data_IF_275464180139
#
_entry.id   IF_275464180139
#
_cell.length_a   1.000
_cell.length_b   1.000
_cell.length_c   1.000
_cell.angle_alpha   90.00
_cell.angle_beta   90.00
_cell.angle_gamma   90.00
#
_symmetry.space_group_name_H-M   'P 1'
#
loop_
_entity.id
_entity.type
_entity.pdbx_description
1 polymer ?
#
# COMPACT_ATOMS: atom_id res chain seq x y z
N UNK A 1 -10.38 -7.10 23.55
CA UNK A 1 -10.32 -5.49 24.03
C UNK A 1 -11.62 -4.65 23.47
N UNK A 2 -11.89 -4.77 22.20
CA UNK A 2 -13.23 -4.03 21.45
C UNK A 2 -14.63 -4.24 22.54
N UNK A 3 -14.66 -5.50 22.82
CA UNK A 3 -15.97 -5.84 22.97
C UNK A 3 -16.26 -5.23 24.05
N UNK A 4 -15.12 -4.74 25.12
CA UNK A 4 -15.33 -4.42 27.15
C UNK A 4 -15.28 -3.18 26.70
N UNK A 5 -14.90 -2.27 25.58
CA UNK A 5 -14.99 -0.96 25.12
C UNK A 5 -16.62 -0.71 24.76
N UNK A 6 -17.07 -1.24 23.51
CA UNK A 6 -18.05 -0.91 23.30
C UNK A 6 -19.29 -1.31 24.70
N UNK A 7 -18.96 -2.23 25.20
CA UNK A 7 -20.01 -2.91 26.45
C UNK A 7 -19.82 -1.69 27.59
N UNK A 8 -18.84 -1.49 27.93
CA UNK A 8 -18.64 -0.93 29.30
C UNK A 8 -18.67 1.00 28.39
N UNK A 9 -18.21 1.35 27.87
CA UNK A 9 -17.66 3.12 27.23
C UNK A 9 -18.58 3.18 26.34
N UNK A 10 -19.53 2.71 25.61
CA UNK A 10 -20.35 2.63 24.43
C UNK A 10 -19.72 2.96 23.85
N UNK A 11 -18.24 2.69 23.61
CA UNK A 11 -17.18 3.12 22.33
C UNK A 11 -17.99 2.63 20.86
N UNK A 12 -17.71 3.14 19.73
CA UNK A 12 -17.82 2.96 17.93
C UNK A 12 -16.22 2.11 17.90
N UNK A 13 -16.74 1.24 17.21
CA UNK A 13 -15.64 0.08 17.11
C UNK A 13 -15.86 0.55 15.26
N UNK A 14 -14.40 1.32 14.90
CA UNK A 14 -14.21 1.34 13.22
C UNK A 14 -13.10 0.20 13.24
N UNK A 15 -12.64 0.22 11.72
CA UNK A 15 -11.23 -0.41 10.97
C UNK A 15 -10.43 0.73 11.27
N UNK A 16 -9.14 0.02 11.88
CA UNK A 16 -8.50 1.16 12.15
C UNK A 16 -7.80 1.95 10.90
N UNK A 17 -7.70 1.00 9.75
CA UNK A 17 -7.14 1.81 8.09
C UNK A 17 -8.32 2.91 8.17
N UNK A 18 -9.33 3.13 8.30
CA UNK A 18 -10.58 4.12 8.15
C UNK A 18 -10.14 5.21 8.55
N UNK A 19 -9.69 5.32 10.50
CA UNK A 19 -9.64 6.17 10.94
C UNK A 19 -8.44 7.14 10.50
N UNK A 20 -7.38 6.11 10.10
CA UNK A 20 -6.00 6.47 9.94
C UNK A 20 -6.14 7.49 8.79
N UNK A 21 -6.67 6.93 7.15
CA UNK A 21 -6.91 7.42 6.37
C UNK A 21 -7.75 8.75 6.66
N UNK A 22 -8.88 8.87 7.10
CA UNK A 22 -9.34 10.23 8.09
C UNK A 22 -8.60 10.90 8.75
N UNK A 23 -8.12 10.78 9.44
CA UNK A 23 -7.10 11.78 10.41
C UNK A 23 -6.05 12.30 9.78
N UNK A 24 -5.47 11.58 8.74
CA UNK A 24 -3.82 11.72 7.61
C UNK A 24 -4.42 12.66 6.70
N UNK A 25 -6.07 12.91 6.71
CA UNK A 25 -6.25 13.76 5.42
C UNK A 25 -6.32 13.19 4.15
N UNK A 26 -5.80 11.92 4.04
CA UNK A 26 -5.09 11.23 2.52
C UNK A 26 -5.96 11.29 1.46
N UNK A 27 -7.09 11.92 1.61
CA UNK A 27 -8.45 11.76 0.37
C UNK A 27 -7.46 13.01 -0.48
N UNK A 28 -7.16 14.06 0.73
CA UNK A 28 -6.72 15.87 -0.14
C UNK A 28 -5.59 15.26 -1.25
N UNK A 29 -4.32 14.65 -0.64
CA UNK A 29 -3.89 14.43 -1.76
C UNK A 29 -3.96 13.61 -2.72
N UNK A 30 -4.59 12.02 -2.45
CA UNK A 30 -5.48 11.13 -3.46
C UNK A 30 -5.68 11.89 -4.82
N UNK A 31 -6.72 13.11 -4.38
CA UNK A 31 -7.81 13.45 -5.50
C UNK A 31 -6.53 13.78 -6.56
N UNK A 32 -5.44 14.82 -6.41
CA UNK A 32 -4.58 15.49 -6.90
C UNK A 32 -3.55 14.50 -7.71
N UNK A 33 -3.47 13.63 -6.61
CA UNK A 33 -2.43 12.30 -7.28
C UNK A 33 -2.87 11.47 -9.22
N UNK A 34 -1.61 11.34 -9.82
CA UNK A 34 -1.32 10.78 -10.81
C UNK A 34 -1.74 9.02 -10.49
N UNK A 35 -0.82 8.68 -9.48
CA UNK A 35 -0.78 7.35 -9.08
C UNK A 35 -0.31 7.58 -7.56
N UNK A 36 -1.34 6.54 -6.81
CA UNK A 36 -0.99 6.20 -5.51
C UNK A 36 -0.25 5.28 -5.37
N UNK A 37 0.75 5.14 -4.42
CA UNK A 37 1.67 4.35 -3.88
C UNK A 37 0.80 3.95 -2.73
N UNK A 38 1.33 1.85 -2.33
CA UNK A 38 1.07 1.36 -1.03
C UNK A 38 1.61 0.64 -1.41
N UNK A 39 2.12 0.13 0.32
CA UNK A 39 2.71 -1.30 0.38
C UNK A 39 3.15 -1.81 2.01
N UNK A 40 3.30 -2.31 1.81
CA UNK A 40 3.61 -3.82 3.25
C UNK A 40 5.03 -4.54 3.34
N UNK A 41 4.87 -5.33 4.62
CA UNK A 41 6.19 -6.23 4.70
C UNK A 41 5.91 -7.48 3.31
N UNK A 42 4.49 -7.90 3.38
CA UNK A 42 3.80 -9.32 2.57
C UNK A 42 2.91 -8.68 2.44
N UNK A 43 2.43 -9.05 0.95
CA UNK A 43 1.23 -8.99 0.35
C UNK A 43 0.94 -10.08 0.19
N UNK A 44 -0.81 -10.81 0.55
CA UNK A 44 -0.84 -12.16 0.42
C UNK A 44 -2.02 -11.93 0.23
N UNK A 45 -3.29 -13.04 0.30
CA UNK A 45 -4.51 -13.43 0.53
C UNK A 45 -5.11 -12.98 1.41
N UNK A 46 -4.49 -12.23 2.54
CA UNK A 46 -5.29 -11.73 3.64
C UNK A 46 -5.23 -10.17 3.78
N UNK A 47 -4.24 -9.28 2.80
CA UNK A 47 -4.39 -8.44 2.67
C UNK A 47 -5.76 -7.40 2.23
N UNK A 48 -6.57 -8.70 1.56
CA UNK A 48 -7.83 -7.81 1.11
C UNK A 48 -9.11 -7.76 2.19
N UNK A 49 -8.41 -8.40 3.54
CA UNK A 49 -9.60 -8.70 4.88
C UNK A 49 -9.17 -6.92 5.17
N UNK A 50 -8.79 -6.39 4.94
CA UNK A 50 -8.71 -4.78 5.24
C UNK A 50 -7.79 -4.10 6.19
N UNK A 51 -5.83 -4.56 5.69
CA UNK A 51 -5.11 -4.00 5.43
C UNK A 51 -4.57 -3.02 4.91
N UNK A 52 -4.21 -2.13 5.33
CA UNK A 52 -3.70 -0.57 4.79
C UNK A 52 -3.74 -0.64 3.31
N UNK A 53 -3.05 -1.30 2.94
CA UNK A 53 -2.96 -1.29 1.38
C UNK A 53 -4.67 -1.37 0.68
N UNK A 54 -5.26 -1.97 1.16
CA UNK A 54 -6.54 -2.26 0.46
C UNK A 54 -7.21 -0.69 0.89
N UNK A 55 -7.38 -0.38 2.12
CA UNK A 55 -7.92 0.58 2.46
C UNK A 55 -7.03 1.85 1.74
N UNK A 56 -6.06 2.38 1.53
CA UNK A 56 -5.27 3.17 0.16
C UNK A 56 -6.32 2.97 -0.76
N UNK A 57 -6.18 2.15 -1.56
CA UNK A 57 -6.65 1.66 -2.75
C UNK A 57 -7.77 1.85 -3.19
N UNK A 58 -8.93 1.54 -2.68
CA UNK A 58 -10.41 1.56 -2.18
C UNK A 58 -10.56 3.27 -2.34
N UNK A 59 -9.78 4.21 -1.58
CA UNK A 59 -9.68 5.44 -1.87
C UNK A 59 -9.37 6.13 -2.94
N UNK A 60 -8.17 5.74 -3.75
CA UNK A 60 -7.88 5.89 -4.54
C UNK A 60 -8.86 5.86 -5.37
N UNK A 61 -9.66 4.16 -5.63
CA UNK A 61 -10.12 3.82 -6.96
C UNK A 61 -11.55 5.16 -6.84
N UNK A 62 -12.28 5.61 -5.38
CA UNK A 62 -12.95 6.72 -5.58
C UNK A 62 -12.86 7.39 -6.56
N UNK A 63 -11.55 8.06 -6.51
CA UNK A 63 -10.80 9.06 -7.48
C UNK A 63 -10.08 8.82 -9.22
N UNK A 64 -10.79 7.40 -9.45
CA UNK A 64 -10.45 7.05 -10.56
C UNK A 64 -8.70 6.66 -10.64
N UNK A 65 -7.75 6.82 -9.56
CA UNK A 65 -6.61 6.48 -9.52
C UNK A 65 -5.75 5.62 -9.90
N UNK A 66 -4.94 5.48 -10.07
CA UNK A 66 -3.80 4.27 -10.61
C UNK A 66 -2.56 3.88 -8.99
N UNK A 67 -3.20 2.60 -8.68
CA UNK A 67 -2.99 1.82 -7.47
C UNK A 67 -1.70 1.53 -7.90
N UNK A 68 -0.46 1.43 -7.51
CA UNK A 68 0.94 0.28 -7.28
C UNK A 68 0.85 0.05 -5.77
N UNK A 69 0.99 -1.00 -5.62
CA UNK A 69 1.88 -1.54 -4.61
C UNK A 69 3.02 -1.98 -4.45
N UNK A 70 4.24 -2.12 -3.10
CA UNK A 70 5.49 -2.47 -3.08
C UNK A 70 5.14 -3.33 -1.62
N UNK A 71 5.83 -4.46 -1.81
CA UNK A 71 6.22 -5.31 -0.71
C UNK A 71 7.77 -6.08 -0.65
N UNK A 72 7.64 -6.45 0.47
CA UNK A 72 8.72 -6.92 0.46
C UNK A 72 8.65 -8.66 0.31
N UNK A 73 7.99 -9.16 0.33
CA UNK A 73 7.75 -10.81 -0.61
C UNK A 73 6.20 -10.59 -0.88
N UNK A 74 5.52 -11.67 -1.56
CA UNK A 74 4.24 -12.21 -2.09
C UNK A 74 4.30 -13.43 -1.26
N UNK A 75 2.80 -13.68 -1.13
CA UNK A 75 2.31 -14.52 -0.78
C UNK A 75 1.48 -15.52 -0.66
N UNK A 76 0.67 -16.43 -0.70
CA UNK A 76 -0.14 -16.93 -1.13
C UNK A 76 -1.72 -16.49 -1.64
N UNK A 77 -2.02 -16.76 -2.80
CA UNK A 77 -3.80 -15.73 -2.81
C UNK A 77 -3.14 -14.14 -2.88
N UNK A 78 -1.95 -13.76 -3.57
CA UNK A 78 -1.72 -12.40 -3.47
C UNK A 78 -2.60 -11.72 -4.58
N UNK A 79 -3.05 -12.68 -5.80
CA UNK A 79 -4.40 -12.33 -6.90
C UNK A 79 -4.95 -11.43 -6.12
N UNK A 80 -5.77 -11.70 -5.61
CA UNK A 80 -6.86 -11.12 -4.71
C UNK A 80 -7.00 -9.84 -4.73
N UNK A 81 -5.68 -8.78 -4.56
CA UNK A 81 -5.63 -7.58 -4.51
C UNK A 81 -6.07 -7.21 -5.69
N UNK A 82 -5.89 -7.43 -6.72
CA UNK A 82 -5.92 -6.74 -8.18
C UNK A 82 -7.47 -6.57 -8.13
N UNK A 83 -8.56 -7.72 -7.77
CA UNK A 83 -9.94 -7.44 -7.54
C UNK A 83 -10.13 -6.32 -6.34
N UNK A 84 -9.49 -5.83 -5.63
CA UNK A 84 -9.67 -5.17 -4.24
C UNK A 84 -9.06 -4.00 -4.86
N UNK A 85 -8.75 -3.32 -5.97
CA UNK A 85 -8.40 -1.80 -6.52
C UNK A 85 -6.50 -1.62 -6.22
N UNK A 86 -5.87 -2.88 -6.53
CA UNK A 86 -4.40 -2.73 -6.77
C UNK A 86 -4.23 -2.56 -8.47
N UNK A 87 -4.24 -1.95 -8.96
CA UNK A 87 -3.74 -2.18 -10.41
C UNK A 87 -2.15 -2.77 -10.87
N UNK A 88 -1.31 -2.92 -10.10
CA UNK A 88 -0.14 -3.58 -9.70
C UNK A 88 0.32 -4.11 -8.28
N UNK A 89 1.16 -5.07 -8.17
CA UNK A 89 1.84 -5.06 -7.14
C UNK A 89 3.56 -5.80 -7.35
N UNK A 90 4.41 -5.28 -6.78
CA UNK A 90 5.99 -5.48 -6.81
C UNK A 90 6.57 -6.17 -5.68
N UNK A 91 6.83 -7.21 -5.60
CA UNK A 91 7.89 -7.33 -4.17
C UNK A 91 9.10 -7.21 -4.74
N UNK A 92 10.04 -6.48 -3.59
CA UNK A 92 11.45 -5.78 -3.51
C UNK A 92 12.24 -6.43 -3.24
N UNK A 93 12.25 -8.00 -2.70
CA UNK A 93 13.09 -8.60 -2.71
C UNK A 93 13.83 -9.27 -4.41
N UNK A 94 14.41 -9.16 -4.86
CA UNK A 94 15.22 -9.51 -6.10
C UNK A 94 16.10 -11.00 -6.58
N UNK A 95 16.24 -11.53 -5.11
CA UNK A 95 16.86 -12.98 -5.31
C UNK A 95 16.70 -13.51 -3.87
N UNK A 96 17.03 -15.02 -3.67
CA UNK A 96 16.99 -15.95 -2.51
C UNK A 96 18.13 -14.80 -1.40
N UNK A 97 17.68 -14.77 -0.36
CA UNK A 97 18.47 -13.98 0.97
C UNK A 97 17.58 -14.26 2.15
N UNK A 98 18.74 -14.62 3.78
CA UNK A 98 18.13 -14.76 4.36
C UNK A 98 17.41 -13.50 5.09
N UNK A 99 16.36 -14.43 5.62
CA UNK A 99 15.65 -13.36 7.05
C UNK A 99 16.49 -12.22 6.90
N UNK A 100 17.71 -12.15 7.97
CA UNK A 100 18.90 -11.27 8.44
C UNK A 100 18.72 -9.76 7.43
N UNK A 101 19.13 -10.43 5.93
CA UNK A 101 19.63 -9.61 5.11
C UNK A 101 18.23 -9.29 4.54
N UNK A 102 17.13 -9.76 4.55
CA UNK A 102 15.83 -9.02 4.12
C UNK A 102 14.95 -8.16 4.91
N UNK A 103 15.40 -8.10 5.92
CA UNK A 103 14.90 -7.06 6.95
C UNK A 103 16.52 -6.16 7.07
N UNK A 104 17.58 -6.10 6.56
CA UNK A 104 18.57 -4.95 6.59
C UNK A 104 17.70 -3.97 5.95
N UNK A 105 17.65 -2.81 6.53
CA UNK A 105 16.83 -1.40 6.16
C UNK A 105 18.00 -1.18 5.13
N UNK A 106 19.11 -1.15 4.84
CA UNK A 106 20.10 -0.71 3.73
C UNK A 106 19.67 -1.37 2.38
N UNK A 107 19.02 -2.78 2.57
CA UNK A 107 19.29 -3.39 1.71
C UNK A 107 17.48 -3.14 0.88
N UNK A 108 16.98 -3.45 2.21
CA UNK A 108 15.36 -2.84 1.80
C UNK A 108 15.10 -1.54 1.06
N UNK A 109 15.98 -0.66 1.34
CA UNK A 109 15.54 0.97 0.86
C UNK A 109 16.57 0.99 -0.61
N UNK A 110 17.73 0.09 -1.09
CA UNK A 110 17.83 -0.03 -2.47
C UNK A 110 17.12 -0.62 -3.13
N UNK A 111 16.45 -2.08 -2.33
CA UNK A 111 15.58 -2.95 -3.32
C UNK A 111 14.58 -1.81 -3.70
N UNK A 112 13.76 -1.19 -2.89
CA UNK A 112 12.66 -0.36 -3.01
C UNK A 112 13.21 0.69 -3.95
N UNK A 113 13.65 1.11 -4.05
CA UNK A 113 14.03 2.47 -5.06
C UNK A 113 14.83 1.74 -5.97
N UNK A 114 15.05 0.68 -6.36
CA UNK A 114 15.66 0.21 -7.67
C UNK A 114 13.97 -0.72 -8.50
N UNK A 115 13.65 -0.90 -7.51
CA UNK A 115 11.85 -2.03 -8.25
C UNK A 115 11.26 -0.87 -8.35
N UNK A 116 11.02 0.42 -7.57
CA UNK A 116 10.35 1.53 -7.83
C UNK A 116 10.65 2.34 -9.41
N UNK A 117 11.76 2.72 -8.99
CA UNK A 117 12.65 3.42 -10.62
C UNK A 117 12.08 2.11 -11.77
N UNK A 118 12.17 1.22 -11.68
CA UNK A 118 11.63 0.01 -12.80
C UNK A 118 10.16 0.39 -13.18
N UNK A 119 9.47 0.54 -12.04
CA UNK A 119 7.88 0.68 -12.30
C UNK A 119 7.52 1.98 -13.32
N UNK A 120 8.61 3.27 -12.37
CA UNK A 120 7.77 4.29 -13.45
C UNK A 120 8.94 4.75 -14.61
N UNK A 121 9.82 3.89 -14.95
CA UNK A 121 10.36 3.62 -16.24
C UNK A 121 9.10 3.17 -17.05
N UNK A 122 8.32 2.24 -16.68
CA UNK A 122 7.22 2.15 -17.56
C UNK A 122 6.15 2.41 -17.89
N UNK A 123 6.31 3.43 -16.81
CA UNK A 123 4.76 4.71 -16.97
C UNK A 123 5.62 5.85 -17.81
N UNK A 124 6.82 6.15 -17.46
CA UNK A 124 7.29 6.90 -18.35
C UNK A 124 6.66 7.54 -19.74
N UNK A 125 6.18 8.75 -19.60
CA UNK A 125 5.49 9.46 -20.82
C UNK A 125 3.79 9.31 -20.70
N UNK A 126 3.55 9.31 -19.53
CA UNK A 126 1.61 8.77 -19.47
C UNK A 126 1.86 9.58 -17.64
N UNK A 127 2.80 9.99 -17.18
CA UNK A 127 2.44 10.89 -15.76
C UNK A 127 3.39 12.06 -15.62
N UNK A 128 3.37 13.09 -14.99
CA UNK A 128 4.14 14.01 -14.96
C UNK A 128 5.26 13.19 -13.45
N UNK A 129 5.94 13.85 -13.87
CA UNK A 129 7.43 13.15 -12.68
C UNK A 129 7.00 14.16 -10.93
N UNK A 130 6.27 15.08 -11.56
CA UNK A 130 6.36 16.26 -10.26
C UNK A 130 5.15 15.57 -8.71
N UNK A 131 4.52 15.35 -9.36
CA UNK A 131 3.14 14.66 -9.04
C UNK A 131 3.12 13.40 -8.39
N UNK A 132 4.29 13.16 -8.09
CA UNK A 132 4.91 11.50 -8.03
C UNK A 132 4.86 11.24 -5.95
N UNK A 133 5.10 12.36 -5.44
CA UNK A 133 5.15 12.16 -4.23
C UNK A 133 4.26 13.00 -3.35
N UNK A 134 3.34 11.87 -3.01
CA UNK A 134 2.71 11.69 -1.69
C UNK A 134 3.35 11.49 -0.34
N UNK A 135 4.05 12.54 0.32
CA UNK A 135 4.33 12.25 1.40
C UNK A 135 3.82 11.17 2.26
N UNK A 136 4.15 9.88 2.88
CA UNK A 136 3.55 9.53 4.00
C UNK A 136 4.26 9.80 5.31
#
# INVERSE_FOLDING_TARGET
MGFAFKAFLNAELVPGVDLILSETRLEDFVRDADVVITGEGRLDGQTVMGKAPIGVAKLAKKYGKRVLAFSGILGDGVEAVNAAGIDAYFPILRKLVSLEEALDVTNAAVNLTSTVEQAFRLLKGKIDPLAVFAKI
#
